data_IF_036668094620
#
_entry.id   IF_036668094620
#
_cell.length_a   1.000
_cell.length_b   1.000
_cell.length_c   1.000
_cell.angle_alpha   90.00
_cell.angle_beta   90.00
_cell.angle_gamma   90.00
#
_symmetry.space_group_name_H-M   'P 1'
#
loop_
_entity.id
_entity.type
_entity.pdbx_description
1 polymer ?
#
# COMPACT_ATOMS: atom_id res chain seq x y z
N UNK A 1 -14.23 -3.78 7.36
CA UNK A 1 -12.70 -4.62 7.04
C UNK A 1 -13.23 -4.88 5.73
N UNK A 2 -12.34 -3.67 4.86
CA UNK A 2 -12.34 -3.31 3.52
C UNK A 2 -11.32 -4.41 2.59
N UNK A 3 -11.75 -5.53 2.24
CA UNK A 3 -11.05 -6.37 1.49
C UNK A 3 -10.67 -5.61 0.08
N UNK A 4 -9.30 -5.48 -0.14
CA UNK A 4 -8.86 -4.92 -1.46
C UNK A 4 -8.08 -6.07 -1.99
N UNK A 5 -8.72 -6.65 -3.56
CA UNK A 5 -7.71 -7.61 -4.05
C UNK A 5 -6.32 -6.40 -4.73
N UNK A 6 -5.16 -7.33 -4.23
CA UNK A 6 -4.28 -7.46 -4.96
C UNK A 6 -4.15 -7.19 -6.49
N UNK A 7 -3.58 -6.49 -7.03
CA UNK A 7 -3.48 -5.83 -8.29
C UNK A 7 -1.53 -5.75 -8.52
N UNK A 8 -0.82 -7.04 -8.50
CA UNK A 8 0.62 -7.17 -8.68
C UNK A 8 1.24 -6.72 -10.20
N UNK A 9 0.84 -6.49 -10.68
CA UNK A 9 1.25 -5.76 -11.99
C UNK A 9 1.64 -4.71 -12.30
N UNK A 10 1.48 -3.81 -11.44
CA UNK A 10 1.77 -2.01 -11.18
C UNK A 10 2.63 -1.80 -10.37
N UNK A 11 3.46 -2.52 -9.71
CA UNK A 11 4.81 -1.92 -9.12
C UNK A 11 5.84 -2.90 -9.59
N UNK A 12 7.09 -2.46 -10.32
CA UNK A 12 7.78 -3.21 -11.31
C UNK A 12 8.77 -2.59 -10.04
N UNK A 13 9.14 -3.50 -8.56
CA UNK A 13 10.01 -3.42 -7.66
C UNK A 13 11.16 -4.30 -8.59
N UNK A 14 12.37 -4.28 -9.24
CA UNK A 14 13.43 -4.72 -8.98
C UNK A 14 14.15 -5.88 -8.09
N UNK A 15 13.68 -5.70 -7.01
CA UNK A 15 14.03 -5.98 -5.67
C UNK A 15 13.34 -7.01 -5.18
N UNK A 16 12.12 -7.54 -5.99
CA UNK A 16 11.41 -8.50 -5.40
C UNK A 16 11.76 -9.81 -4.76
N UNK A 17 12.26 -9.89 -4.04
CA UNK A 17 12.74 -10.71 -3.23
C UNK A 17 11.47 -11.90 -3.07
N UNK A 18 11.05 -13.02 -3.46
CA UNK A 18 10.32 -14.02 -3.29
C UNK A 18 9.75 -14.77 -2.04
N UNK A 19 10.29 -14.15 -0.88
CA UNK A 19 10.83 -14.34 0.84
C UNK A 19 10.18 -13.32 1.38
N UNK A 20 9.84 -12.50 0.88
CA UNK A 20 8.99 -11.07 1.52
C UNK A 20 7.42 -11.10 1.89
N UNK A 21 6.33 -11.25 2.58
CA UNK A 21 5.20 -11.04 2.14
C UNK A 21 4.83 -9.41 2.21
N UNK A 22 4.28 -8.55 1.37
CA UNK A 22 4.43 -7.18 1.02
C UNK A 22 2.96 -7.05 1.45
N UNK A 23 2.64 -5.74 2.35
CA UNK A 23 1.34 -5.46 2.79
C UNK A 23 0.86 -4.46 2.38
N UNK A 24 0.06 -3.92 2.02
CA UNK A 24 -0.46 -2.10 1.59
C UNK A 24 -1.70 -1.75 2.95
N UNK A 25 -1.09 -1.03 3.42
CA UNK A 25 -1.84 0.37 4.11
C UNK A 25 -2.29 1.48 3.14
N UNK A 26 -3.47 1.61 3.65
CA UNK A 26 -4.14 2.99 2.93
C UNK A 26 -4.84 3.68 4.08
N UNK A 27 -4.81 4.97 3.92
CA UNK A 27 -4.93 5.98 5.28
C UNK A 27 -5.21 7.34 4.64
N UNK A 28 -5.53 8.25 5.78
CA UNK A 28 -6.12 9.18 5.27
C UNK A 28 -4.91 10.55 6.81
N UNK A 29 -4.05 11.29 5.96
CA UNK A 29 -3.16 11.74 6.59
C UNK A 29 -4.14 13.06 7.23
N UNK A 30 -3.27 13.71 8.43
CA UNK A 30 -4.32 14.87 9.15
C UNK A 30 -4.36 16.28 8.15
N UNK A 31 -3.69 15.91 7.13
CA UNK A 31 -4.16 17.37 5.88
C UNK A 31 -5.12 16.64 4.75
N UNK A 32 -5.80 15.48 5.49
CA UNK A 32 -6.88 15.07 4.43
C UNK A 32 -6.23 14.64 3.05
N UNK A 33 -5.22 14.15 2.86
CA UNK A 33 -4.56 13.50 1.82
C UNK A 33 -4.07 11.48 2.03
N UNK A 34 -4.67 10.99 1.20
CA UNK A 34 -4.60 9.72 0.96
C UNK A 34 -3.42 9.42 1.18
N UNK A 35 -3.00 8.56 1.92
CA UNK A 35 -1.32 7.81 1.75
C UNK A 35 -1.37 6.34 1.49
N UNK A 36 -0.69 5.36 0.48
CA UNK A 36 -0.34 4.37 0.46
C UNK A 36 0.89 3.80 1.35
N UNK A 37 1.17 2.94 2.35
CA UNK A 37 2.11 2.40 2.51
C UNK A 37 1.98 1.11 2.32
N UNK A 38 3.44 0.35 1.72
CA UNK A 38 3.82 -0.73 2.02
C UNK A 38 4.86 -1.16 3.13
N UNK A 39 4.17 -2.08 3.54
CA UNK A 39 4.98 -2.75 4.33
C UNK A 39 5.34 -4.21 4.31
N UNK A 40 6.43 -4.93 5.29
CA UNK A 40 6.56 -6.41 5.14
C UNK A 40 6.30 -6.25 6.83
N UNK A 41 6.16 -7.36 7.36
CA UNK A 41 6.14 -7.91 8.69
C UNK A 41 6.92 -9.10 8.58
N UNK A 42 8.08 -9.07 9.61
CA UNK A 42 9.06 -10.04 10.01
C UNK A 42 9.24 -10.02 11.32
N UNK A 43 9.23 -11.47 12.16
CA UNK A 43 10.35 -11.10 13.52
C UNK A 43 9.50 -10.11 14.38
N UNK A 44 8.07 -10.14 14.21
CA UNK A 44 7.33 -9.19 14.95
C UNK A 44 7.96 -7.67 14.60
N UNK A 45 8.66 -7.66 13.68
CA UNK A 45 8.99 -6.37 13.59
C UNK A 45 8.36 -5.60 12.07
N UNK A 46 7.86 -4.23 11.98
CA UNK A 46 7.26 -3.93 10.90
C UNK A 46 8.13 -3.29 10.01
N UNK A 47 9.06 -3.47 8.84
CA UNK A 47 9.60 -2.85 8.07
C UNK A 47 8.65 -1.94 6.90
N UNK A 48 8.85 -0.54 6.64
CA UNK A 48 8.08 0.37 6.03
C UNK A 48 8.71 0.28 4.29
N UNK A 49 8.15 -0.15 3.62
CA UNK A 49 9.29 -0.58 1.80
C UNK A 49 8.82 0.79 1.45
N UNK A 50 7.92 1.37 1.49
CA UNK A 50 7.18 2.43 0.74
C UNK A 50 6.25 3.28 1.13
N UNK A 51 6.25 5.07 1.37
CA UNK A 51 5.39 5.54 1.96
C UNK A 51 5.11 6.77 0.96
N UNK A 52 3.95 7.16 0.64
CA UNK A 52 3.75 7.76 -0.83
C UNK A 52 2.36 8.60 -0.55
N UNK A 53 1.89 9.44 -1.05
CA UNK A 53 0.50 10.19 -1.19
C UNK A 53 -0.01 9.16 -2.49
N UNK A 54 -1.34 8.73 -2.22
CA UNK A 54 -1.88 8.38 -3.35
C UNK A 54 -1.96 9.21 -4.55
N UNK A 55 -2.02 8.73 -5.78
CA UNK A 55 -2.48 9.44 -7.12
C UNK A 55 -3.85 9.59 -7.10
N UNK A 56 -4.36 10.83 -7.94
CA UNK A 56 -5.56 11.43 -8.15
C UNK A 56 -6.36 9.78 -8.68
N UNK A 57 -5.95 9.00 -9.49
CA UNK A 57 -6.52 7.82 -9.85
C UNK A 57 -7.07 6.56 -8.78
N UNK A 58 -6.00 6.40 -8.03
CA UNK A 58 -5.82 5.41 -7.21
C UNK A 58 -6.55 5.72 -5.58
N UNK A 59 -6.74 7.25 -5.27
CA UNK A 59 -7.80 8.31 -4.48
C UNK A 59 -9.43 7.91 -5.41
N UNK A 60 -9.66 8.01 -6.66
CA UNK A 60 -11.10 7.77 -6.95
C UNK A 60 -11.42 6.41 -7.17
N UNK A 61 -10.60 4.81 -6.92
CA UNK A 61 -10.85 4.19 -7.13
C UNK A 61 -11.15 3.95 -5.61
N UNK A 62 -10.04 4.17 -4.35
CA UNK A 62 -10.35 3.79 -2.81
C UNK A 62 -11.66 4.42 -2.56
N UNK A 63 -11.92 5.88 -3.09
CA UNK A 63 -13.31 6.54 -2.62
C UNK A 63 -14.12 5.86 -3.36
N UNK A 64 -14.33 5.32 -4.24
CA UNK A 64 -15.65 4.54 -4.86
C UNK A 64 -16.12 3.08 -4.28
N UNK A 65 -14.93 2.53 -3.75
CA UNK A 65 -15.01 1.25 -3.48
C UNK A 65 -15.09 1.09 -1.93
N UNK A 66 -14.86 2.38 -1.02
CA UNK A 66 -15.49 2.35 0.38
C UNK A 66 -16.67 2.24 0.70
#
# INVERSE_FOLDING_TARGET
MLSFEWDPEKIDDPLHSRDEERLVLIGISHKNRFLIVVHAERNEKIRIISARKSTKSERRFYESNG
#
